data_IF_334690088039
#
_entry.id   IF_334690088039
#
_cell.length_a   1.000
_cell.length_b   1.000
_cell.length_c   1.000
_cell.angle_alpha   90.00
_cell.angle_beta   90.00
_cell.angle_gamma   90.00
#
_symmetry.space_group_name_H-M   'P 1'
#
loop_
_entity.id
_entity.type
_entity.pdbx_description
1 polymer ?
#
# COMPACT_ATOMS: atom_id res chain seq x y z
N UNK A 1 0.24 -5.62 -11.83
CA UNK A 1 0.13 -6.24 -12.76
C UNK A 1 1.11 -5.85 -14.39
N UNK A 2 0.97 -6.71 -15.30
CA UNK A 2 1.34 -6.32 -16.29
C UNK A 2 0.47 -7.47 -17.43
N UNK A 3 0.03 -6.61 -18.21
CA UNK A 3 -0.84 -7.26 -19.28
C UNK A 3 -1.54 -8.42 -18.58
N UNK A 4 -2.45 -7.79 -17.35
CA UNK A 4 -3.55 -8.20 -16.22
C UNK A 4 -3.05 -9.82 -16.13
N UNK A 5 -1.58 -9.68 -15.58
CA UNK A 5 -0.89 -11.08 -15.78
C UNK A 5 -0.22 -10.41 -13.95
N UNK A 6 -0.15 -11.62 -13.08
CA UNK A 6 0.73 -11.33 -11.54
C UNK A 6 2.44 -11.39 -11.86
N UNK A 7 2.78 -10.41 -11.74
CA UNK A 7 4.02 -10.77 -11.45
C UNK A 7 4.74 -11.24 -10.27
N UNK A 8 4.05 -10.37 -9.25
CA UNK A 8 4.58 -11.12 -7.99
C UNK A 8 3.95 -10.90 -7.01
N UNK A 9 4.23 -11.45 -5.75
CA UNK A 9 3.50 -11.45 -4.71
C UNK A 9 4.36 -11.12 -3.28
N UNK A 10 4.20 -10.36 -2.18
CA UNK A 10 5.08 -9.74 -1.63
C UNK A 10 4.01 -9.44 -0.09
N UNK A 11 4.43 -10.28 0.89
CA UNK A 11 3.74 -10.12 2.25
C UNK A 11 4.51 -9.49 3.52
N UNK A 12 4.29 -9.41 4.59
CA UNK A 12 5.17 -9.49 5.55
C UNK A 12 4.21 -9.57 6.58
N UNK A 13 4.73 -10.05 7.54
CA UNK A 13 3.82 -9.40 8.96
C UNK A 13 4.32 -8.59 9.83
N UNK A 14 3.61 -7.84 10.80
CA UNK A 14 3.39 -6.69 11.17
C UNK A 14 3.70 -7.21 12.34
N UNK A 15 5.29 -5.72 12.42
CA UNK A 15 5.91 -5.68 13.83
C UNK A 15 4.99 -5.57 15.14
N UNK A 16 5.45 -5.54 16.59
CA UNK A 16 4.67 -5.56 17.73
C UNK A 16 3.94 -4.44 17.36
N UNK A 17 5.28 -2.50 17.16
CA UNK A 17 4.66 -1.49 17.38
C UNK A 17 3.78 -1.10 16.22
N UNK A 18 3.92 -2.10 15.30
CA UNK A 18 2.50 -1.76 14.06
C UNK A 18 1.16 -2.41 14.27
N UNK A 19 1.37 -3.26 14.93
CA UNK A 19 -0.23 -3.67 15.48
C UNK A 19 -0.91 -2.89 16.48
N UNK A 20 -0.33 -1.85 16.81
CA UNK A 20 -1.16 -0.99 17.40
C UNK A 20 -2.13 0.64 16.51
N UNK A 21 -1.23 0.11 15.12
CA UNK A 21 -1.85 1.57 14.35
C UNK A 21 -2.75 1.14 14.17
N UNK A 22 -4.03 2.56 13.99
CA UNK A 22 -5.02 2.42 13.37
C UNK A 22 -5.40 1.50 11.65
N UNK A 23 -5.98 1.16 11.07
CA UNK A 23 -6.21 0.48 10.19
C UNK A 23 -5.45 1.10 9.09
N UNK A 24 -6.20 2.43 8.73
CA UNK A 24 -5.79 3.56 7.95
C UNK A 24 -3.82 3.52 7.55
N UNK A 25 -3.72 3.76 8.60
CA UNK A 25 -1.93 3.58 8.70
C UNK A 25 -1.23 2.39 8.48
N UNK A 26 -2.08 1.20 9.04
CA UNK A 26 -1.55 0.00 8.31
C UNK A 26 -1.71 -0.11 6.55
N UNK A 27 -2.43 -0.24 6.23
CA UNK A 27 -2.80 0.06 4.79
C UNK A 27 -1.94 1.10 4.11
N UNK A 28 -1.46 2.30 4.43
CA UNK A 28 -0.39 3.20 3.98
C UNK A 28 0.79 2.60 4.28
N UNK A 29 0.79 1.51 5.59
CA UNK A 29 2.02 0.94 5.44
C UNK A 29 2.50 0.00 4.84
N UNK A 30 1.45 -0.88 4.06
CA UNK A 30 1.79 -1.66 2.96
C UNK A 30 2.19 -1.17 1.92
N UNK A 31 1.67 0.09 1.46
CA UNK A 31 1.73 0.64 0.10
C UNK A 31 2.97 0.88 0.20
N UNK A 32 3.51 1.99 1.13
CA UNK A 32 4.78 2.34 1.40
C UNK A 32 6.07 0.34 1.23
N UNK A 33 5.58 -0.43 1.90
CA UNK A 33 6.31 -1.34 1.82
C UNK A 33 6.69 -2.00 0.74
N UNK A 34 5.14 -2.12 -0.23
CA UNK A 34 5.32 -2.29 -1.69
C UNK A 34 6.64 -1.94 -2.51
N UNK A 35 6.48 -0.63 -2.40
CA UNK A 35 7.17 0.89 -3.46
C UNK A 35 8.49 0.25 -2.87
N UNK A 36 8.97 0.12 -1.41
CA UNK A 36 10.38 0.15 -1.17
C UNK A 36 10.91 -1.16 -1.24
N UNK A 37 10.06 -3.12 -1.83
CA UNK A 37 10.49 -3.58 -2.15
C UNK A 37 11.05 -3.51 -3.62
N UNK A 38 10.11 -2.82 -4.25
CA UNK A 38 10.36 -3.13 -6.15
C UNK A 38 10.62 -1.62 -6.48
N UNK A 39 11.34 -1.10 -5.63
CA UNK A 39 12.16 0.36 -5.94
C UNK A 39 12.06 0.43 -7.31
N UNK A 40 13.00 -0.27 -7.67
CA UNK A 40 13.95 -0.72 -9.07
C UNK A 40 13.28 -0.77 -10.22
N UNK A 41 11.98 -1.08 -9.68
CA UNK A 41 10.94 -1.41 -11.14
C UNK A 41 9.79 -0.37 -10.99
N UNK A 42 9.75 0.45 -10.31
CA UNK A 42 8.59 1.24 -10.03
C UNK A 42 9.16 2.84 -10.42
N UNK A 43 10.60 3.25 -10.21
CA UNK A 43 11.09 4.52 -10.25
C UNK A 43 10.94 4.82 -11.62
N UNK A 44 10.53 5.92 -11.75
CA UNK A 44 10.38 6.64 -13.23
C UNK A 44 9.20 5.90 -14.06
N UNK A 45 8.49 5.35 -13.59
CA UNK A 45 7.17 4.46 -14.34
C UNK A 45 5.68 4.88 -13.15
N UNK A 46 4.91 5.16 -14.47
CA UNK A 46 3.70 5.07 -13.71
C UNK A 46 3.43 3.85 -13.39
N UNK A 47 2.46 4.04 -12.02
CA UNK A 47 2.32 3.02 -11.18
C UNK A 47 0.50 3.36 -10.63
N UNK A 48 -0.38 2.55 -10.44
CA UNK A 48 -1.87 2.45 -9.80
C UNK A 48 -1.67 1.45 -9.22
N UNK A 49 -2.01 2.13 -7.91
CA UNK A 49 -1.87 1.26 -6.77
C UNK A 49 -3.34 1.10 -6.45
N UNK A 50 -3.73 -0.53 -6.27
CA UNK A 50 -5.09 -0.81 -6.06
C UNK A 50 -5.73 -0.71 -4.06
N UNK A 51 -6.12 0.03 -3.57
CA UNK A 51 -6.51 -0.48 -1.99
C UNK A 51 -7.97 -0.55 -1.82
N UNK A 52 -8.34 -1.48 -0.82
CA UNK A 52 -10.06 -1.82 -0.49
C UNK A 52 -10.58 -0.40 0.41
N UNK A 53 -9.51 0.26 1.01
CA UNK A 53 -10.37 1.32 1.66
C UNK A 53 -10.10 2.50 1.12
N UNK A 54 -11.78 2.99 0.99
CA UNK A 54 -12.06 4.29 0.21
C UNK A 54 -11.23 5.73 0.93
N UNK A 55 -10.67 6.06 1.86
CA UNK A 55 -9.80 6.96 2.42
C UNK A 55 -8.95 7.28 2.05
N UNK A 56 -8.19 6.09 1.67
CA UNK A 56 -6.85 6.30 1.26
C UNK A 56 -6.93 6.96 -0.33
N UNK A 57 -7.59 7.34 -0.95
CA UNK A 57 -7.71 7.64 -2.32
C UNK A 57 -7.39 9.24 -2.06
N UNK A 58 -7.66 9.78 -0.97
CA UNK A 58 -7.57 11.16 -0.69
C UNK A 58 -6.33 11.51 0.17
N UNK A 59 -5.16 10.60 0.50
CA UNK A 59 -4.16 11.39 1.12
C UNK A 59 -3.53 11.66 0.68
N UNK A 60 -3.19 12.51 -0.51
CA UNK A 60 -2.87 13.00 -0.99
C UNK A 60 -3.31 14.81 -0.73
N UNK A 61 -4.45 14.90 -0.83
CA UNK A 61 -5.56 15.77 -0.64
C UNK A 61 -5.39 16.35 1.24
N UNK A 62 -5.71 15.30 1.89
CA UNK A 62 -5.88 15.29 3.15
C UNK A 62 -4.83 16.51 3.99
N UNK A 63 -5.66 17.64 4.38
CA UNK A 63 -5.49 18.69 5.42
C UNK A 63 -4.28 18.25 6.75
N UNK A 64 -4.77 17.39 7.14
CA UNK A 64 -4.17 16.79 8.59
C UNK A 64 -3.56 15.59 8.45
N UNK A 65 -2.34 15.45 8.76
CA UNK A 65 -1.94 14.45 8.51
C UNK A 65 -0.64 14.24 9.52
N UNK A 66 -0.90 13.27 10.65
CA UNK A 66 0.23 13.00 11.54
C UNK A 66 1.63 12.88 11.09
N UNK A 67 2.60 13.03 11.90
CA UNK A 67 3.97 12.74 11.23
C UNK A 67 4.45 11.49 10.59
N UNK A 68 4.29 10.79 10.71
CA UNK A 68 4.33 9.50 10.42
C UNK A 68 3.59 9.18 8.51
N UNK A 69 2.56 9.64 8.65
CA UNK A 69 1.42 9.67 7.55
C UNK A 69 2.37 11.19 6.72
N UNK A 70 3.16 11.96 6.88
CA UNK A 70 3.69 13.26 6.53
C UNK A 70 4.95 12.82 5.76
N UNK A 71 5.80 11.62 6.54
CA UNK A 71 7.19 11.23 6.05
C UNK A 71 6.60 10.58 4.74
N UNK A 72 5.79 9.50 5.04
CA UNK A 72 5.18 8.14 4.35
C UNK A 72 5.17 9.16 3.06
N UNK A 73 4.23 10.34 2.84
CA UNK A 73 3.60 10.92 1.78
C UNK A 73 4.75 11.87 1.03
N UNK A 74 5.92 11.99 1.89
CA UNK A 74 7.45 12.62 1.07
C UNK A 74 7.71 11.54 0.43
N UNK A 75 7.54 10.12 0.56
CA UNK A 75 8.11 8.58 -0.02
C UNK A 75 7.31 8.88 -0.99
N UNK A 76 6.11 8.78 -1.05
CA UNK A 76 4.94 8.63 -1.68
C UNK A 76 5.47 9.56 -3.17
N UNK A 77 5.80 10.99 -2.77
CA UNK A 77 5.71 12.17 -3.95
C UNK A 77 7.62 11.46 -4.99
N UNK A 78 8.05 11.05 -4.42
CA UNK A 78 9.32 10.44 -5.24
C UNK A 78 9.03 9.46 -6.17
N UNK A 79 7.52 8.92 -6.21
CA UNK A 79 6.91 7.71 -7.38
C UNK A 79 5.57 8.92 -8.16
N UNK A 80 5.86 8.38 -9.41
CA UNK A 80 4.57 8.54 -10.16
C UNK A 80 3.48 7.48 -10.06
N UNK A 81 2.69 7.69 -8.90
CA UNK A 81 1.74 6.79 -8.38
C UNK A 81 0.22 7.36 -8.47
N UNK A 82 -1.20 6.69 -8.91
CA UNK A 82 -2.16 6.71 -8.70
C UNK A 82 -2.81 5.84 -7.77
N UNK A 83 -3.54 6.67 -6.66
CA UNK A 83 -4.06 5.72 -5.66
C UNK A 83 -5.78 5.57 -6.28
N UNK A 84 -6.01 4.22 -6.37
CA UNK A 84 -7.45 3.62 -7.07
C UNK A 84 -8.11 2.86 -5.95
N UNK A 85 -9.46 3.49 -5.44
CA UNK A 85 -10.27 2.60 -4.79
C UNK A 85 -10.87 1.28 -5.43
N UNK A 86 -10.18 -0.06 -4.88
CA UNK A 86 -11.18 -0.76 -5.93
C UNK A 86 -11.70 -2.03 -4.47
N UNK A 87 -12.90 -2.71 -4.88
CA UNK A 87 -13.57 -3.15 -3.61
C UNK A 87 -13.59 -4.66 -3.52
N UNK A 88 -12.93 -4.77 -2.30
CA UNK A 88 -13.00 -6.51 -1.73
C UNK A 88 -13.05 -7.31 -2.21
N UNK A 89 -14.51 -7.65 -3.12
CA UNK A 89 -14.15 -8.79 -4.15
C UNK A 89 -13.68 -9.19 -4.94
N UNK A 90 -12.88 -7.96 -5.52
CA UNK A 90 -11.76 -8.74 -6.13
C UNK A 90 -10.47 -8.92 -5.89
N UNK A 91 -10.01 -8.61 -4.43
CA UNK A 91 -8.61 -8.95 -3.72
C UNK A 91 -8.38 -10.14 -2.85
N UNK A 92 -9.06 -11.16 -3.24
CA UNK A 92 -9.27 -12.36 -2.49
C UNK A 92 -7.63 -12.99 -2.73
N UNK A 93 -6.73 -12.81 -3.10
CA UNK A 93 -5.51 -13.14 -3.42
C UNK A 93 -5.05 -12.38 -2.08
N UNK A 94 -4.85 -11.00 -2.36
CA UNK A 94 -4.26 -10.82 -0.89
C UNK A 94 -4.66 -10.54 0.34
N UNK A 95 -6.33 -10.96 0.11
CA UNK A 95 -7.08 -11.44 1.84
C UNK A 95 -6.60 -12.81 1.77
N UNK A 96 -5.74 -13.23 1.14
CA UNK A 96 -5.56 -15.01 1.39
C UNK A 96 -4.18 -14.49 2.12
N UNK A 97 -3.25 -14.13 1.44
CA UNK A 97 -1.70 -14.16 1.88
C UNK A 97 -2.22 -12.96 3.16
N UNK A 98 -2.86 -12.56 3.61
CA UNK A 98 -2.61 -11.53 4.66
C UNK A 98 -3.37 -12.00 6.09
N UNK A 99 -3.87 -13.46 5.61
CA UNK A 99 -4.26 -14.57 6.46
C UNK A 99 -3.41 -15.35 7.05
N UNK A 100 -2.44 -15.60 6.20
CA UNK A 100 -1.58 -17.13 5.95
C UNK A 100 -0.27 -16.15 7.54
N UNK A 101 -0.85 -16.23 8.61
CA UNK A 101 0.23 -16.25 9.42
C UNK A 101 0.32 -17.85 9.69
N UNK A 102 2.18 -17.49 9.07
CA UNK A 102 2.23 -18.89 9.26
C UNK A 102 3.35 -18.18 10.74
N UNK A 103 3.01 -19.36 11.88
CA UNK A 103 3.27 -19.43 12.95
C UNK A 103 4.96 -19.06 13.43
#
# INVERSE_FOLDING_TARGET
>A
MQNDKVIAYASRQLKVHEKNYPTHNLELDVVVFALKIWCHYLYGVHVDVFIDHKSLQYVFTQKELNLRQRRWLELLKDYDISILYHPVKANVIVDALSRLSIG
#
